data_IF_903934483630
#
_entry.id   IF_903934483630
#
_cell.length_a   1.000
_cell.length_b   1.000
_cell.length_c   1.000
_cell.angle_alpha   90.00
_cell.angle_beta   90.00
_cell.angle_gamma   90.00
#
_symmetry.space_group_name_H-M   'P 1'
#
loop_
_entity.id
_entity.type
_entity.pdbx_description
1 polymer ?
#
# COMPACT_ATOMS: atom_id res chain seq x y z
N UNK A 1 9.19 3.37 -15.11
CA UNK A 1 8.51 1.67 -14.09
C UNK A 1 9.39 2.26 -12.62
N UNK A 2 7.99 1.86 -11.86
CA UNK A 2 8.59 2.45 -10.56
C UNK A 2 8.10 1.00 -9.89
N UNK A 3 9.04 0.61 -8.94
CA UNK A 3 8.98 -0.04 -7.63
C UNK A 3 7.56 0.61 -6.70
N UNK A 4 6.90 -0.23 -6.42
CA UNK A 4 5.76 -0.10 -5.80
C UNK A 4 5.43 -0.86 -4.62
N UNK A 5 4.55 -1.05 -3.60
CA UNK A 5 4.15 -1.98 -2.44
C UNK A 5 2.94 -2.19 -2.58
N UNK A 6 2.86 -3.64 -2.68
CA UNK A 6 1.25 -4.67 -3.28
C UNK A 6 0.95 -5.37 -1.94
N UNK A 7 -0.39 -5.07 -1.64
CA UNK A 7 -0.70 -5.84 0.35
C UNK A 7 -1.44 -6.59 -0.88
N UNK A 8 -1.54 -8.09 -0.72
CA UNK A 8 -2.54 -8.63 -1.27
C UNK A 8 -3.81 -8.76 -0.47
N UNK A 9 -4.93 -9.21 -0.95
CA UNK A 9 -5.49 -9.70 0.39
C UNK A 9 -5.53 -10.80 1.06
N UNK A 10 -4.46 -11.43 0.57
CA UNK A 10 -4.27 -12.93 1.40
C UNK A 10 -3.28 -12.31 2.53
N UNK A 11 -3.38 -12.86 3.86
CA UNK A 11 -2.74 -12.65 5.18
C UNK A 11 -1.18 -12.71 5.06
N UNK A 12 -0.45 -11.34 5.27
CA UNK A 12 0.75 -11.64 5.52
C UNK A 12 1.80 -11.23 4.28
N UNK A 13 0.76 -11.07 2.89
CA UNK A 13 1.56 -11.36 1.62
C UNK A 13 1.24 -9.82 1.04
N UNK A 14 2.64 -9.30 1.43
CA UNK A 14 3.25 -8.18 1.08
C UNK A 14 4.47 -8.04 0.22
N UNK A 15 4.67 -7.49 -0.73
CA UNK A 15 5.65 -7.72 -1.98
C UNK A 15 6.10 -6.29 -2.61
N UNK A 16 7.13 -6.42 -3.49
CA UNK A 16 7.56 -5.49 -4.27
C UNK A 16 7.04 -5.64 -5.81
N UNK A 17 6.27 -4.83 -6.59
CA UNK A 17 6.01 -4.39 -7.41
C UNK A 17 6.55 -3.70 -8.54
N UNK A 18 6.99 -3.43 -10.27
CA UNK A 18 7.31 -2.99 -10.77
C UNK A 18 6.43 -2.50 -11.26
N UNK A 19 5.80 -1.11 -11.51
CA UNK A 19 4.72 -0.41 -12.51
C UNK A 19 4.74 0.73 -13.46
N UNK A 20 4.41 0.27 -14.62
CA UNK A 20 3.84 1.57 -15.49
C UNK A 20 3.02 2.51 -14.93
N UNK A 21 2.87 3.72 -14.16
CA UNK A 21 1.87 4.43 -13.66
C UNK A 21 0.88 4.74 -14.91
N UNK A 22 1.46 4.89 -15.73
CA UNK A 22 0.94 5.30 -17.09
C UNK A 22 -0.20 4.29 -17.87
N UNK A 23 0.27 3.22 -17.58
CA UNK A 23 -0.28 2.06 -18.60
C UNK A 23 -1.67 1.39 -17.89
N UNK A 24 -1.64 0.26 -18.10
CA UNK A 24 -2.83 -0.45 -17.93
C UNK A 24 -2.35 -1.58 -16.52
N UNK A 25 -1.11 -1.15 -16.11
CA UNK A 25 -0.45 -2.26 -14.99
C UNK A 25 -1.69 -1.73 -13.44
N UNK A 26 -1.64 -0.58 -13.62
CA UNK A 26 -2.53 -0.17 -12.38
C UNK A 26 -4.00 -1.10 -12.77
N UNK A 27 -4.75 -1.09 -13.40
CA UNK A 27 -5.77 -1.77 -13.92
C UNK A 27 -5.67 -3.40 -13.54
N UNK A 28 -4.41 -3.53 -14.09
CA UNK A 28 -4.37 -5.48 -13.77
C UNK A 28 -3.89 -5.81 -12.66
N UNK A 29 -2.89 -4.57 -11.73
CA UNK A 29 -2.65 -5.18 -10.50
C UNK A 29 -3.54 -5.15 -9.40
N UNK A 30 -4.64 -3.76 -9.38
CA UNK A 30 -5.47 -3.73 -9.22
C UNK A 30 -7.11 -4.46 -9.13
N UNK A 31 -6.81 -5.20 -10.09
CA UNK A 31 -7.67 -5.70 -10.21
C UNK A 31 -9.22 -5.10 -10.96
N UNK A 32 -9.15 -3.86 -11.27
CA UNK A 32 -10.24 -3.17 -11.68
C UNK A 32 -9.36 -1.86 -11.44
N UNK A 33 -10.39 -0.47 -11.85
CA UNK A 33 -10.25 0.55 -11.79
C UNK A 33 -9.80 1.29 -10.21
N UNK A 34 -8.97 1.82 -10.30
CA UNK A 34 -7.97 2.43 -8.93
C UNK A 34 -8.59 3.65 -8.48
N UNK A 35 -8.45 3.96 -7.63
CA UNK A 35 -8.79 5.17 -6.85
C UNK A 35 -8.02 5.28 -5.18
N UNK A 36 -7.72 6.50 -5.01
CA UNK A 36 -7.02 6.74 -3.92
C UNK A 36 -7.95 6.74 -2.56
N UNK A 37 -7.71 6.13 -1.88
CA UNK A 37 -8.16 6.56 -0.23
C UNK A 37 -7.55 7.47 0.51
N UNK A 38 -6.45 7.63 0.25
CA UNK A 38 -5.36 8.79 1.53
C UNK A 38 -4.13 8.33 1.37
N UNK A 39 -3.10 9.15 2.19
CA UNK A 39 -2.03 9.58 1.88
C UNK A 39 -1.45 9.77 3.47
N UNK A 40 -0.31 8.87 3.80
CA UNK A 40 0.23 8.40 4.97
C UNK A 40 0.61 9.85 6.09
N UNK A 41 -0.09 10.51 6.93
CA UNK A 41 0.67 11.99 6.76
C UNK A 41 2.08 11.90 6.98
N UNK A 42 2.49 12.91 7.06
CA UNK A 42 4.28 13.45 6.74
C UNK A 42 5.42 12.61 6.37
N UNK A 43 4.33 11.85 5.21
CA UNK A 43 5.01 10.85 3.75
C UNK A 43 4.51 11.63 2.80
N UNK A 44 5.06 11.04 1.53
CA UNK A 44 4.53 10.92 0.18
C UNK A 44 4.00 9.86 0.03
N UNK A 45 3.61 9.15 0.71
CA UNK A 45 3.29 7.53 -0.05
C UNK A 45 1.51 7.88 0.65
N UNK A 46 0.81 7.85 -0.76
CA UNK A 46 -0.28 7.14 -0.91
C UNK A 46 -0.82 6.02 -1.24
N UNK A 47 -2.11 5.83 -1.04
CA UNK A 47 -2.59 4.40 -0.74
C UNK A 47 -3.66 4.67 -1.89
N UNK A 48 -3.89 3.49 -3.08
CA UNK A 48 -4.51 3.03 -3.64
C UNK A 48 -5.28 1.53 -3.63
N UNK A 49 -6.84 1.56 -3.90
CA UNK A 49 -7.31 0.62 -4.38
C UNK A 49 -8.37 0.12 -5.18
N UNK A 50 -8.81 -0.78 -5.29
CA UNK A 50 -9.66 -1.15 -6.73
C UNK A 50 -10.91 -0.49 -5.86
N UNK A 51 -11.78 0.66 -7.16
CA UNK A 51 -12.58 1.17 -6.93
C UNK A 51 -13.83 0.30 -7.30
N UNK A 52 -13.70 0.11 -8.73
CA UNK A 52 -14.57 -1.23 -9.36
C UNK A 52 -14.04 -2.35 -10.11
N UNK A 53 -14.49 -3.10 -9.89
CA UNK A 53 -13.85 -4.56 -9.94
C UNK A 53 -14.83 -5.92 -11.07
N UNK A 54 -13.95 -6.37 -11.97
CA UNK A 54 -14.81 -7.50 -12.96
C UNK A 54 -14.61 -8.61 -12.27
N UNK A 55 -13.73 -8.68 -11.03
CA UNK A 55 -13.72 -10.11 -10.12
C UNK A 55 -14.08 -9.71 -9.35
N UNK A 56 -14.62 -10.85 -8.39
CA UNK A 56 -14.93 -11.27 -7.92
C UNK A 56 -13.29 -11.24 -6.32
N UNK A 57 -13.72 -10.08 -5.54
CA UNK A 57 -12.56 -9.88 -4.29
C UNK A 57 -12.69 -10.29 -2.87
N UNK A 58 -11.82 -10.19 -2.16
CA UNK A 58 -12.10 -10.69 -0.91
C UNK A 58 -11.63 -9.19 -0.36
N UNK A 59 -12.10 -9.84 1.02
CA UNK A 59 -11.21 -8.30 2.06
C UNK A 59 -9.96 -8.77 2.65
N UNK A 60 -9.18 -7.25 2.34
CA UNK A 60 -7.83 -7.54 2.88
C UNK A 60 -7.75 -7.73 4.09
N UNK A 61 -7.07 -8.83 4.73
CA UNK A 61 -6.66 -9.24 5.52
C UNK A 61 -5.35 -8.36 6.51
N UNK A 62 -4.58 -7.74 5.80
CA UNK A 62 -3.43 -7.00 6.13
C UNK A 62 -4.02 -5.64 6.70
N UNK A 63 -3.31 -5.45 7.93
CA UNK A 63 -4.10 -4.15 8.82
C UNK A 63 -2.64 -2.90 8.06
N UNK A 64 -3.85 -2.37 7.82
CA UNK A 64 -2.36 -0.62 7.30
C UNK A 64 -2.24 -0.05 8.36
N UNK A 65 -1.05 0.18 8.57
CA UNK A 65 -0.34 1.15 9.56
C UNK A 65 -1.33 2.64 9.83
N UNK A 66 -1.14 2.92 11.21
CA UNK A 66 -2.03 4.50 11.28
C UNK A 66 -1.80 5.50 10.78
N UNK A 67 -2.94 6.49 10.00
CA UNK A 67 -4.22 6.29 10.81
C UNK A 67 -5.24 5.31 10.04
N UNK A 68 -4.85 4.32 9.06
CA UNK A 68 -5.61 3.56 8.60
C UNK A 68 -5.58 2.27 8.68
N UNK A 69 -5.65 2.02 10.35
CA UNK A 69 -5.98 0.47 10.41
C UNK A 69 -6.66 0.05 10.50
N UNK A 70 -7.88 1.19 10.87
CA UNK A 70 -9.36 0.60 11.07
C UNK A 70 -10.01 0.50 9.45
N UNK A 71 -9.67 0.85 8.54
CA UNK A 71 -10.36 1.03 7.29
C UNK A 71 -10.31 -0.21 6.68
N UNK A 72 -11.50 -0.68 6.11
CA UNK A 72 -11.68 -1.82 5.87
C UNK A 72 -11.52 -1.67 4.15
N UNK A 73 -11.29 -2.68 4.23
CA UNK A 73 -10.21 -2.68 2.10
C UNK A 73 -10.91 -3.59 1.51
N UNK A 74 -11.16 -4.06 0.62
CA UNK A 74 -11.69 -4.92 -0.60
C UNK A 74 -11.16 -4.86 -1.49
N UNK A 75 -10.10 -6.19 -1.49
CA UNK A 75 -9.09 -6.34 -2.67
C UNK A 75 -7.22 -6.23 -2.11
N UNK A 76 -6.76 -5.98 -3.19
CA UNK A 76 -5.37 -5.32 -2.76
C UNK A 76 -5.52 -4.09 -2.94
N UNK A 77 -4.15 -3.46 -2.33
CA UNK A 77 -4.12 -2.19 -1.96
C UNK A 77 -1.72 -2.06 -2.88
N UNK A 78 -2.30 -1.05 -3.34
CA UNK A 78 -1.19 -0.59 -3.36
C UNK A 78 -0.50 0.73 -2.89
N UNK A 79 0.64 0.64 -2.38
CA UNK A 79 1.08 1.68 -1.65
C UNK A 79 2.10 2.73 -2.77
N UNK A 80 2.38 3.86 -2.83
CA UNK A 80 2.75 4.47 -4.04
C UNK A 80 3.48 5.75 -3.35
N UNK A 81 4.95 5.87 -4.26
CA UNK A 81 5.68 7.23 -3.01
C UNK A 81 5.52 8.45 -4.22
N UNK A 82 4.56 9.49 -4.06
CA UNK A 82 4.71 10.24 -5.04
C UNK A 82 5.51 11.45 -4.40
N UNK A 83 6.62 12.18 -5.36
CA UNK A 83 7.27 13.23 -4.28
C UNK A 83 6.48 14.98 -4.47
N UNK A 84 6.68 15.57 -4.58
CA UNK A 84 6.23 16.85 -4.28
C UNK A 84 5.89 17.32 -5.27
N UNK A 85 6.26 16.77 -6.56
CA UNK A 85 5.60 17.28 -8.21
C UNK A 85 4.54 16.41 -8.28
N UNK A 86 4.28 15.39 -7.75
CA UNK A 86 3.39 14.29 -7.88
C UNK A 86 3.68 13.25 -9.19
N UNK A 87 5.50 13.08 -8.97
CA UNK A 87 5.92 12.10 -9.56
C UNK A 87 6.59 10.90 -8.73
N UNK A 88 6.06 9.76 -9.44
CA UNK A 88 6.28 8.68 -8.76
C UNK A 88 7.80 7.96 -8.74
N UNK A 89 7.90 7.56 -7.59
CA UNK A 89 9.47 7.56 -7.36
C UNK A 89 9.16 5.87 -6.28
N UNK A 90 10.26 5.13 -6.29
CA UNK A 90 10.70 4.10 -6.02
C UNK A 90 10.34 4.11 -4.40
N UNK A 91 9.51 2.65 -4.56
CA UNK A 91 9.18 2.54 -2.60
C UNK A 91 9.15 1.18 -2.89
N UNK A 92 10.17 0.55 -1.70
CA UNK A 92 9.98 -1.13 -1.75
C UNK A 92 9.53 -1.54 -0.39
N UNK A 93 9.14 -2.90 0.08
CA UNK A 93 8.99 -3.55 0.96
C UNK A 93 9.74 -3.01 2.13
N UNK A 94 11.17 -3.21 1.80
CA UNK A 94 11.76 -2.90 2.75
C UNK A 94 12.03 -1.19 3.55
N UNK A 95 11.89 -0.45 2.13
CA UNK A 95 11.21 1.27 3.06
C UNK A 95 9.89 0.80 3.79
N UNK A 96 8.81 0.66 3.09
CA UNK A 96 7.98 0.57 3.89
C UNK A 96 7.46 -0.19 5.65
N UNK A 97 8.65 -1.54 5.45
CA UNK A 97 9.13 -1.64 6.98
C UNK A 97 10.10 -0.48 7.75
N UNK A 98 10.84 0.08 6.66
CA UNK A 98 11.73 1.17 7.85
C UNK A 98 10.77 2.58 8.17
N UNK A 99 9.70 2.43 7.05
CA UNK A 99 8.86 3.71 8.01
C UNK A 99 7.67 3.33 8.81
N UNK A 100 7.41 2.05 8.83
CA UNK A 100 6.14 1.79 9.59
C UNK A 100 6.66 1.18 10.75
N UNK A 101 7.61 -0.01 10.92
CA UNK A 101 8.22 -0.50 11.58
C UNK A 101 8.95 0.10 12.82
N UNK A 102 9.29 0.88 12.22
CA UNK A 102 10.10 1.83 14.18
C UNK A 102 8.83 2.08 14.57
N UNK A 103 7.81 2.71 14.12
CA UNK A 103 6.00 2.74 14.96
C UNK A 103 5.83 1.51 15.62
N UNK A 104 5.58 0.57 14.66
CA UNK A 104 5.17 -0.81 15.52
C UNK A 104 6.30 -1.29 16.78
N UNK A 105 7.81 -1.53 16.43
CA UNK A 105 8.54 -2.22 17.07
C UNK A 105 8.39 -0.92 18.42
N UNK A 106 7.99 0.20 18.50
CA UNK A 106 8.03 0.73 20.56
C UNK A 106 6.99 0.15 21.12
N UNK A 107 6.33 -0.59 20.22
CA UNK A 107 5.43 -0.82 21.41
C UNK A 107 5.30 -2.25 22.14
N UNK A 108 5.97 -3.35 21.09
CA UNK A 108 6.73 -4.13 21.89
C UNK A 108 8.40 -4.28 22.84
N UNK A 109 8.90 -3.21 22.01
CA UNK A 109 9.86 -3.13 22.64
C UNK A 109 9.45 -2.13 23.92
N UNK A 110 8.60 -1.51 24.08
CA UNK A 110 8.30 -0.87 25.42
C UNK A 110 7.84 -1.94 26.11
N UNK A 111 7.71 -2.86 25.80
CA UNK A 111 7.00 -4.09 26.73
C UNK A 111 8.16 -4.98 27.09
N UNK A 112 8.66 -4.92 25.57
CA UNK A 112 9.54 -6.25 25.91
C UNK A 112 11.23 -5.79 26.69
N UNK A 113 11.33 -4.53 26.56
CA UNK A 113 12.38 -4.63 26.97
C UNK A 113 12.54 -3.78 28.64
#
# INVERSE_FOLDING_TARGET
MVNCVLISEEDGNISDVEINIVGNDLYRILKGTGTFIGQFPDTNIVIMKCDVSYFELFENRNKLPEPFREEVVIGPILLIYMDEDAEPRDFTVLDYFRQFSSESSRYPCASSV
#
